data_IF_177374790226
#
_entry.id   IF_177374790226
#
_cell.length_a   1.000
_cell.length_b   1.000
_cell.length_c   1.000
_cell.angle_alpha   90.00
_cell.angle_beta   90.00
_cell.angle_gamma   90.00
#
_symmetry.space_group_name_H-M   'P 1'
#
loop_
_entity.id
_entity.type
_entity.pdbx_description
1 polymer ?
#
# COMPACT_ATOMS: atom_id res chain seq x y z
N UNK A 1 1.66 -19.70 12.47
CA UNK A 1 2.32 -18.63 11.78
C UNK A 1 2.84 -17.27 12.99
N UNK A 2 1.94 -17.34 13.99
CA UNK A 2 2.09 -16.28 15.23
C UNK A 2 3.13 -16.86 16.04
N UNK A 3 2.93 -18.25 16.11
CA UNK A 3 3.60 -18.84 17.32
C UNK A 3 4.93 -19.27 16.83
N UNK A 4 5.47 -19.23 15.38
CA UNK A 4 6.53 -19.61 14.60
C UNK A 4 7.49 -18.52 14.77
N UNK A 5 6.90 -17.14 14.36
CA UNK A 5 7.24 -15.69 14.43
C UNK A 5 8.05 -15.79 15.80
N UNK A 6 7.28 -15.88 16.86
CA UNK A 6 7.77 -15.73 18.05
C UNK A 6 8.55 -16.37 18.64
N UNK A 7 8.90 -17.63 17.70
CA UNK A 7 10.19 -18.30 18.49
C UNK A 7 11.49 -18.77 17.52
N UNK A 8 10.90 -17.71 16.25
CA UNK A 8 11.93 -17.13 15.70
C UNK A 8 12.62 -16.33 15.74
N UNK A 9 11.74 -15.27 16.50
CA UNK A 9 12.47 -14.30 16.97
C UNK A 9 13.22 -14.37 18.30
N UNK A 10 12.47 -15.04 19.35
CA UNK A 10 13.44 -15.67 20.35
C UNK A 10 14.91 -16.58 20.30
N UNK A 11 14.82 -17.66 19.44
CA UNK A 11 15.99 -17.76 19.07
C UNK A 11 17.10 -16.59 18.48
N UNK A 12 16.39 -16.37 17.11
CA UNK A 12 17.61 -15.21 17.18
C UNK A 12 18.11 -14.40 18.09
N UNK A 13 17.26 -14.31 19.27
CA UNK A 13 18.03 -13.34 20.39
C UNK A 13 18.62 -14.60 21.56
N UNK A 14 18.57 -15.59 21.69
CA UNK A 14 18.67 -16.48 22.10
C UNK A 14 20.09 -16.31 23.12
N UNK A 15 20.86 -15.56 23.23
CA UNK A 15 22.03 -14.84 23.54
C UNK A 15 22.05 -13.88 24.44
N UNK A 16 20.75 -13.22 23.83
CA UNK A 16 20.25 -11.87 25.11
C UNK A 16 19.09 -12.47 26.19
N UNK A 17 19.16 -11.51 27.38
CA UNK A 17 18.32 -11.64 28.25
C UNK A 17 16.97 -10.62 27.58
N UNK A 18 16.14 -11.26 27.11
CA UNK A 18 14.72 -10.79 27.09
C UNK A 18 13.77 -10.26 27.79
N UNK A 19 13.00 -8.90 27.72
CA UNK A 19 12.19 -8.66 28.19
C UNK A 19 10.73 -9.90 28.05
N UNK A 20 9.44 -10.22 28.37
CA UNK A 20 8.60 -10.35 27.76
C UNK A 20 7.79 -9.85 26.85
N UNK A 21 7.51 -10.89 25.59
CA UNK A 21 7.03 -9.93 24.53
C UNK A 21 5.67 -9.68 24.61
N UNK A 22 5.52 -8.28 24.07
CA UNK A 22 3.94 -7.79 23.90
C UNK A 22 3.77 -7.96 22.49
N UNK A 23 2.33 -9.06 22.13
CA UNK A 23 2.13 -9.43 21.02
C UNK A 23 0.87 -8.92 20.65
N UNK A 24 0.60 -8.22 19.40
CA UNK A 24 -0.43 -7.27 19.02
C UNK A 24 -0.30 -8.19 17.73
N UNK A 25 -1.88 -8.61 17.74
CA UNK A 25 -2.38 -9.46 16.71
C UNK A 25 -3.05 -8.54 15.15
N UNK A 26 -2.85 -9.25 13.86
CA UNK A 26 -3.39 -8.59 12.89
C UNK A 26 -4.76 -9.02 12.75
N UNK A 27 -5.89 -8.61 12.15
CA UNK A 27 -6.89 -9.59 11.49
C UNK A 27 -6.13 -10.60 10.34
N UNK A 28 -7.09 -12.18 10.30
CA UNK A 28 -6.64 -12.82 9.58
C UNK A 28 -6.94 -12.59 7.99
N UNK A 29 -8.09 -11.92 7.72
CA UNK A 29 -8.11 -11.40 6.45
C UNK A 29 -8.51 -10.15 5.83
N UNK A 30 -8.03 -9.42 5.05
CA UNK A 30 -8.91 -8.10 4.42
C UNK A 30 -7.98 -7.14 4.80
N UNK A 31 -6.76 -7.43 5.57
CA UNK A 31 -5.81 -6.70 6.26
C UNK A 31 -4.75 -5.63 5.15
N UNK A 32 -4.23 -6.30 4.33
CA UNK A 32 -3.63 -6.07 3.25
C UNK A 32 -3.95 -4.70 2.74
N UNK A 33 -3.35 -3.70 2.81
CA UNK A 33 -4.11 -2.10 2.07
C UNK A 33 -3.23 -2.17 0.83
N UNK A 34 -1.89 -3.06 -0.03
CA UNK A 34 -1.29 -2.68 -1.21
C UNK A 34 -0.97 -4.29 -1.49
N UNK A 35 -1.88 -4.54 -2.71
CA UNK A 35 -1.58 -5.83 -3.51
C UNK A 35 -0.74 -5.31 -4.93
N UNK A 36 -0.58 -6.57 -5.82
CA UNK A 36 0.62 -6.36 -6.90
C UNK A 36 0.14 -7.26 -7.60
N UNK A 37 -0.22 -7.58 -8.85
CA UNK A 37 -0.81 -8.50 -9.33
C UNK A 37 -0.08 -8.60 -11.26
N UNK A 38 0.49 -9.86 -11.75
CA UNK A 38 0.64 -9.82 -13.41
C UNK A 38 -0.85 -9.86 -13.82
N UNK A 39 -0.93 -9.49 -15.03
CA UNK A 39 -2.28 -9.81 -15.68
C UNK A 39 -1.70 -10.49 -16.80
N UNK A 40 -2.36 -11.50 -17.36
CA UNK A 40 -2.78 -12.81 -17.88
C UNK A 40 -3.34 -12.79 -18.86
N UNK A 41 -2.74 -12.63 -20.54
CA UNK A 41 -4.08 -12.57 -21.39
C UNK A 41 -3.62 -13.84 -22.31
N UNK A 42 -5.26 -14.69 -22.11
CA UNK A 42 -5.27 -15.90 -23.17
C UNK A 42 -6.47 -15.95 -24.20
N UNK A 43 -6.22 -15.93 -25.04
CA UNK A 43 -7.36 -15.52 -26.05
C UNK A 43 -7.85 -14.52 -25.30
N UNK A 44 -9.18 -14.18 -25.65
CA UNK A 44 -10.44 -13.15 -25.04
C UNK A 44 -10.39 -13.20 -23.71
N UNK A 45 -9.45 -13.91 -22.89
CA UNK A 45 -9.62 -13.99 -21.33
C UNK A 45 -8.84 -12.65 -21.20
N UNK A 46 -9.04 -12.40 -19.82
CA UNK A 46 -7.91 -11.47 -19.07
C UNK A 46 -7.89 -11.44 -17.36
N UNK A 47 -7.11 -11.78 -16.93
CA UNK A 47 -6.76 -12.49 -15.23
C UNK A 47 -6.14 -12.40 -14.87
N UNK A 48 -6.05 -12.01 -13.11
CA UNK A 48 -4.76 -11.77 -12.08
C UNK A 48 -4.02 -13.23 -12.12
N UNK A 49 -2.92 -13.00 -11.91
CA UNK A 49 -1.36 -14.31 -11.78
C UNK A 49 -1.19 -13.71 -10.51
N UNK A 50 -0.66 -14.95 -9.67
CA UNK A 50 0.99 -15.21 -8.82
C UNK A 50 1.65 -16.14 -9.47
N UNK A 51 2.49 -15.86 -8.56
CA UNK A 51 3.67 -17.11 -8.83
C UNK A 51 3.83 -17.88 -7.55
N UNK A 52 3.32 -19.26 -7.53
CA UNK A 52 4.14 -19.66 -6.01
C UNK A 52 5.68 -19.59 -5.84
N UNK A 53 5.85 -19.51 -4.63
CA UNK A 53 7.19 -18.79 -4.36
C UNK A 53 8.32 -20.21 -4.15
N UNK A 54 7.71 -21.12 -4.12
CA UNK A 54 8.39 -22.63 -4.30
C UNK A 54 8.67 -23.18 -5.82
N UNK A 55 7.84 -22.86 -5.99
CA UNK A 55 7.49 -24.06 -7.54
C UNK A 55 8.01 -23.41 -8.82
N UNK A 56 7.34 -21.83 -8.63
CA UNK A 56 7.38 -21.06 -9.64
C UNK A 56 6.32 -20.89 -10.37
N UNK A 57 5.74 -21.72 -10.46
CA UNK A 57 4.14 -21.79 -11.50
C UNK A 57 3.83 -20.74 -11.03
N UNK A 58 3.14 -20.52 -12.14
CA UNK A 58 2.00 -19.11 -11.95
C UNK A 58 0.65 -19.79 -11.81
N UNK A 59 0.04 -19.12 -10.85
CA UNK A 59 -1.67 -19.31 -10.52
C UNK A 59 -2.67 -18.34 -11.12
N UNK A 60 -4.61 -18.72 -11.24
CA UNK A 60 -4.80 -17.28 -11.39
C UNK A 60 -5.36 -17.00 -10.12
N UNK A 61 -5.74 -16.01 -9.93
CA UNK A 61 -5.93 -14.55 -8.64
C UNK A 61 -7.48 -14.18 -9.13
N UNK A 62 -8.20 -15.12 -8.71
CA UNK A 62 -10.06 -14.06 -8.85
C UNK A 62 -10.36 -13.70 -7.41
N UNK A 63 -9.62 -13.77 -6.47
CA UNK A 63 -9.72 -13.39 -5.17
C UNK A 63 -8.51 -13.39 -3.88
N UNK A 64 -8.30 -12.86 -3.73
CA UNK A 64 -6.94 -12.04 -3.04
C UNK A 64 -7.16 -12.19 -0.97
N UNK A 65 -7.78 -13.19 -0.19
CA UNK A 65 -8.38 -12.54 0.90
C UNK A 65 -7.65 -11.67 1.97
N UNK A 66 -6.22 -11.85 1.70
CA UNK A 66 -5.44 -10.92 2.59
C UNK A 66 -5.29 -9.55 2.09
N UNK A 67 -5.61 -9.21 0.69
CA UNK A 67 -6.15 -7.81 0.79
C UNK A 67 -7.48 -7.26 1.12
N UNK A 68 -7.26 -5.46 1.25
CA UNK A 68 -8.63 -4.94 1.71
C UNK A 68 -9.65 -5.48 0.90
N UNK A 69 -10.81 -5.75 1.69
CA UNK A 69 -12.42 -5.65 0.88
C UNK A 69 -12.22 -4.73 -0.56
N UNK A 70 -11.97 -3.29 -0.04
CA UNK A 70 -11.91 -2.80 -1.35
C UNK A 70 -10.74 -2.81 -2.09
N UNK A 71 -9.95 -3.70 -2.28
CA UNK A 71 -9.06 -3.91 -3.09
C UNK A 71 -9.31 -4.95 -4.04
N UNK A 72 -10.35 -6.08 -2.96
CA UNK A 72 -11.04 -7.46 -3.66
C UNK A 72 -12.54 -6.91 -4.34
N UNK A 73 -12.98 -5.74 -4.17
CA UNK A 73 -13.58 -4.99 -5.16
C UNK A 73 -13.28 -4.68 -6.10
N UNK A 74 -12.10 -3.77 -6.24
CA UNK A 74 -11.61 -3.30 -7.54
C UNK A 74 -10.93 -3.93 -8.33
N UNK A 75 -10.42 -5.08 -8.51
CA UNK A 75 -10.07 -6.48 -8.57
C UNK A 75 -10.95 -6.88 -9.63
N UNK A 76 -11.91 -7.30 -9.27
CA UNK A 76 -12.95 -7.87 -10.09
C UNK A 76 -13.81 -6.60 -11.07
N UNK A 77 -13.64 -5.54 -10.28
CA UNK A 77 -14.60 -4.51 -11.25
C UNK A 77 -13.34 -3.51 -12.32
N UNK A 78 -12.57 -3.95 -12.09
CA UNK A 78 -11.43 -3.65 -13.23
C UNK A 78 -11.29 -4.33 -14.19
N UNK A 79 -11.22 -5.71 -13.86
CA UNK A 79 -11.43 -6.91 -14.88
C UNK A 79 -12.66 -6.81 -15.74
N UNK A 80 -14.01 -6.56 -15.16
CA UNK A 80 -14.57 -6.72 -15.85
C UNK A 80 -14.96 -5.51 -16.53
N UNK A 81 -14.90 -4.17 -16.58
CA UNK A 81 -14.71 -3.41 -17.40
C UNK A 81 -13.28 -2.90 -18.18
N UNK A 82 -12.38 -3.41 -17.91
CA UNK A 82 -11.27 -3.66 -18.89
C UNK A 82 -11.29 -4.37 -20.01
N UNK A 83 -11.86 -5.62 -20.04
CA UNK A 83 -11.96 -7.09 -20.68
C UNK A 83 -12.14 -6.81 -22.05
N UNK A 84 -13.14 -6.04 -22.18
CA UNK A 84 -13.93 -5.74 -23.52
C UNK A 84 -13.14 -4.10 -24.09
N UNK A 85 -12.09 -3.86 -23.56
CA UNK A 85 -12.09 -2.19 -23.71
C UNK A 85 -10.85 -3.19 -24.65
N UNK A 86 -10.13 -2.52 -25.87
CA UNK A 86 -8.91 -2.85 -26.60
C UNK A 86 -7.87 -1.90 -26.00
N UNK A 87 -8.23 -0.58 -25.76
CA UNK A 87 -6.79 0.20 -25.68
C UNK A 87 -6.64 0.17 -24.25
N UNK A 88 -7.79 -0.42 -22.84
CA UNK A 88 -6.87 -0.40 -22.05
C UNK A 88 -6.16 -2.01 -21.80
N UNK A 89 -6.88 -2.75 -22.24
CA UNK A 89 -6.34 -4.31 -22.29
C UNK A 89 -4.97 -4.33 -23.20
N UNK A 90 -4.93 -3.61 -23.73
CA UNK A 90 -3.94 -4.11 -24.51
C UNK A 90 -2.52 -3.87 -24.36
N UNK A 91 -1.24 -4.84 -24.34
CA UNK A 91 -0.05 -4.86 -23.53
C UNK A 91 -0.11 -4.27 -21.77
N UNK A 92 -1.05 -4.46 -21.17
CA UNK A 92 -1.16 -4.62 -19.89
C UNK A 92 -0.80 -5.59 -19.42
N UNK A 93 0.21 -5.64 -17.88
CA UNK A 93 0.99 -6.50 -17.83
C UNK A 93 0.96 -6.61 -16.54
N UNK A 94 0.41 -5.52 -15.43
CA UNK A 94 1.05 -5.23 -13.85
C UNK A 94 -0.54 -4.26 -13.79
N UNK A 95 -0.60 -4.99 -12.94
CA UNK A 95 -1.95 -3.51 -12.16
C UNK A 95 -1.57 -3.77 -10.50
N UNK A 96 -0.89 -2.64 -9.94
CA UNK A 96 -1.27 -2.32 -8.47
C UNK A 96 -2.40 -1.47 -8.11
N UNK A 97 -2.23 -2.13 -6.60
CA UNK A 97 -3.52 -1.51 -5.75
C UNK A 97 -2.98 -1.25 -4.74
N UNK A 98 -3.18 0.06 -4.48
CA UNK A 98 -2.88 0.83 -3.13
C UNK A 98 -4.37 1.87 -2.05
N UNK A 99 -4.97 0.76 -1.04
CA UNK A 99 -5.67 1.76 -0.77
C UNK A 99 -5.86 2.14 0.94
N UNK A 100 -6.17 3.02 1.13
CA UNK A 100 -6.51 3.07 2.78
C UNK A 100 -7.52 2.62 3.36
N UNK A 101 -7.34 2.40 5.13
CA UNK A 101 -8.67 1.84 5.89
C UNK A 101 -10.13 3.48 5.95
N UNK A 102 -8.98 4.60 5.36
CA UNK A 102 -10.44 5.70 5.10
C UNK A 102 -10.64 5.38 3.85
N UNK A 103 -10.63 4.70 2.79
CA UNK A 103 -11.64 4.58 1.91
C UNK A 103 -11.37 5.39 0.27
N UNK A 104 -10.13 5.98 0.40
CA UNK A 104 -9.03 5.88 -1.01
C UNK A 104 -8.71 4.83 -1.84
N UNK A 105 -8.79 4.83 -2.73
CA UNK A 105 -7.84 3.67 -3.99
C UNK A 105 -7.29 4.32 -4.99
N UNK A 106 -5.87 3.68 -5.25
CA UNK A 106 -5.10 4.29 -5.93
C UNK A 106 -4.93 2.65 -6.66
N UNK A 107 -5.20 2.94 -7.81
CA UNK A 107 -4.60 1.76 -9.30
C UNK A 107 -3.64 2.22 -10.16
N UNK A 108 -2.84 1.56 -10.23
CA UNK A 108 -1.78 1.53 -11.12
C UNK A 108 -1.66 0.97 -12.61
N UNK A 109 -2.29 1.46 -13.71
CA UNK A 109 -1.93 0.19 -14.22
C UNK A 109 -0.87 0.44 -15.37
N UNK A 110 -0.08 -1.00 -15.55
CA UNK A 110 1.74 -1.10 -15.85
C UNK A 110 1.22 -1.70 -17.68
N UNK A 111 2.17 -1.06 -18.59
CA UNK A 111 2.00 -1.48 -19.77
C UNK A 111 3.30 -1.45 -20.46
N UNK A 112 3.52 -2.38 -21.20
CA UNK A 112 4.32 -2.55 -22.60
C UNK A 112 4.24 -1.65 -23.60
N UNK A 113 3.44 -0.92 -23.92
CA UNK A 113 2.92 0.25 -24.97
C UNK A 113 3.44 1.98 -23.92
N UNK A 114 3.74 2.12 -25.22
CA UNK A 114 3.18 3.80 -24.41
C UNK A 114 1.69 4.04 -24.87
N UNK A 115 1.11 5.18 -23.80
CA UNK A 115 0.22 5.56 -23.49
C UNK A 115 0.10 7.20 -23.87
N UNK A 116 -1.08 7.05 -25.26
CA UNK A 116 -1.33 8.04 -25.76
C UNK A 116 -2.76 8.96 -25.25
N UNK A 117 -3.20 9.91 -26.26
CA UNK A 117 -4.15 10.46 -25.55
C UNK A 117 -5.64 9.25 -25.44
N UNK A 118 -5.89 8.87 -26.55
CA UNK A 118 -6.82 7.72 -26.21
C UNK A 118 -7.02 6.84 -25.46
N UNK A 119 -5.61 6.76 -24.65
CA UNK A 119 -5.58 5.67 -23.35
C UNK A 119 -6.03 6.72 -22.15
N UNK A 120 -5.66 8.38 -22.28
CA UNK A 120 -6.31 8.91 -21.44
C UNK A 120 -7.57 8.69 -21.23
N UNK A 121 -8.41 9.58 -22.50
CA UNK A 121 -9.50 9.29 -22.47
C UNK A 121 -10.55 7.85 -21.76
N UNK A 122 -9.88 6.70 -22.23
CA UNK A 122 -10.74 5.31 -21.58
C UNK A 122 -10.14 5.44 -20.38
N UNK A 123 -9.07 5.91 -19.95
CA UNK A 123 -8.91 5.48 -17.83
C UNK A 123 -9.87 6.36 -17.06
N UNK A 124 -9.96 7.97 -18.29
CA UNK A 124 -10.61 9.12 -17.30
C UNK A 124 -12.23 8.68 -17.26
N UNK A 125 -12.56 7.53 -18.50
CA UNK A 125 -13.67 6.82 -18.58
C UNK A 125 -14.17 5.80 -17.49
N UNK A 126 -12.92 5.00 -17.04
CA UNK A 126 -12.52 3.99 -16.14
C UNK A 126 -12.91 4.08 -14.78
N UNK A 127 -11.97 5.37 -14.49
CA UNK A 127 -11.96 6.02 -13.25
C UNK A 127 -13.26 6.84 -12.65
N UNK A 128 -14.16 7.39 -13.44
CA UNK A 128 -15.69 7.81 -13.46
C UNK A 128 -16.42 6.33 -13.27
N UNK A 129 -16.37 5.40 -13.34
CA UNK A 129 -17.24 4.07 -13.57
C UNK A 129 -16.80 3.38 -12.23
N UNK A 130 -15.34 3.23 -12.04
CA UNK A 130 -14.54 2.76 -11.05
C UNK A 130 -15.16 3.80 -9.43
N UNK A 131 -15.20 4.98 -9.35
CA UNK A 131 -15.38 5.94 -8.38
C UNK A 131 -16.99 6.01 -8.19
N UNK A 132 -17.55 5.13 -8.46
CA UNK A 132 -18.85 4.70 -7.83
C UNK A 132 -18.50 3.48 -6.69
N UNK A 133 -17.83 2.29 -6.47
CA UNK A 133 -17.24 1.87 -5.67
C UNK A 133 -16.59 2.48 -4.33
N UNK A 134 -15.56 3.86 -4.83
CA UNK A 134 -15.02 4.17 -3.86
C UNK A 134 -14.11 5.18 -4.39
N UNK A 135 -13.83 6.31 -3.47
CA UNK A 135 -13.04 7.41 -4.44
C UNK A 135 -11.52 6.80 -5.18
N UNK A 136 -11.51 6.67 -6.30
CA UNK A 136 -10.25 6.20 -6.95
C UNK A 136 -9.71 7.51 -8.00
N UNK A 137 -8.21 6.80 -7.72
CA UNK A 137 -7.09 7.83 -8.76
C UNK A 137 -6.70 6.83 -9.89
N UNK A 138 -6.36 6.70 -10.53
CA UNK A 138 -5.64 5.83 -11.70
C UNK A 138 -4.21 6.46 -12.16
N UNK A 139 -3.29 5.70 -12.23
CA UNK A 139 -1.99 6.02 -12.73
C UNK A 139 -1.74 5.04 -14.41
N UNK A 140 -1.52 5.40 -14.98
CA UNK A 140 -0.67 4.98 -16.54
C UNK A 140 0.94 5.04 -16.64
N UNK A 141 1.30 3.74 -16.39
CA UNK A 141 2.56 3.31 -16.22
C UNK A 141 3.19 2.74 -17.81
N UNK A 142 4.70 3.41 -18.64
CA UNK A 142 4.68 2.59 -19.56
C UNK A 142 6.82 2.44 -19.30
N UNK A 143 7.12 2.32 -20.34
CA UNK A 143 8.92 2.52 -20.08
C UNK A 143 8.94 4.30 -20.50
N UNK A 144 9.90 4.42 -19.37
CA UNK A 144 10.19 6.24 -18.87
C UNK A 144 8.79 7.08 -19.34
N UNK A 145 7.21 6.60 -19.01
CA UNK A 145 6.63 7.58 -19.12
C UNK A 145 5.32 6.86 -17.59
N UNK A 146 5.22 8.05 -17.09
CA UNK A 146 3.85 8.04 -15.87
C UNK A 146 3.15 8.93 -16.47
N UNK A 147 1.71 8.57 -16.17
CA UNK A 147 0.58 9.70 -16.54
C UNK A 147 -0.33 9.44 -15.47
N UNK A 148 -0.60 10.26 -14.95
CA UNK A 148 -1.21 10.58 -14.13
C UNK A 148 -2.77 11.24 -13.98
N UNK A 149 -3.62 10.77 -13.80
CA UNK A 149 -5.16 11.47 -13.85
C UNK A 149 -5.41 12.51 -13.27
N UNK A 150 -5.30 12.26 -12.07
CA UNK A 150 -5.55 13.42 -11.13
C UNK A 150 -4.33 13.71 -10.00
N UNK A 151 -4.36 12.38 -9.29
CA UNK A 151 -3.33 12.21 -8.10
C UNK A 151 -2.08 10.99 -7.90
N UNK A 152 -1.32 11.18 -7.53
CA UNK A 152 -0.35 9.65 -7.51
C UNK A 152 -0.31 9.77 -6.23
N UNK A 153 -1.07 9.77 -5.31
CA UNK A 153 -0.99 9.24 -3.66
C UNK A 153 -2.56 9.60 -3.49
N UNK A 154 -2.73 8.64 -2.13
CA UNK A 154 -3.82 8.29 -1.56
C UNK A 154 -3.74 9.10 0.10
N UNK A 155 -5.04 9.77 0.33
CA UNK A 155 -4.52 9.93 1.85
C UNK A 155 -4.67 8.83 2.98
N UNK A 156 -4.29 8.53 3.84
CA UNK A 156 -4.54 7.50 5.03
C UNK A 156 -4.53 8.27 5.99
N UNK A 157 -5.92 7.64 6.71
CA UNK A 157 -5.99 8.54 8.03
C UNK A 157 -6.04 7.42 9.19
N UNK A 158 -5.02 7.57 9.84
CA UNK A 158 -4.89 6.40 11.17
C UNK A 158 -5.46 6.73 12.21
N UNK A 159 -6.31 6.02 13.69
CA UNK A 159 -6.18 6.80 14.85
C UNK A 159 -5.62 5.95 16.00
N UNK A 160 -4.45 6.75 16.26
CA UNK A 160 -3.60 6.24 17.65
C UNK A 160 -3.88 6.57 18.85
N UNK A 161 -4.57 6.21 19.52
CA UNK A 161 -5.19 6.52 20.80
C UNK A 161 -6.41 7.20 20.63
N UNK A 162 -6.47 9.03 21.04
CA UNK A 162 -7.26 9.49 20.60
C UNK A 162 -7.41 10.28 19.52
N UNK A 163 -6.07 10.48 18.88
CA UNK A 163 -5.90 11.35 18.18
C UNK A 163 -5.54 10.70 17.09
N UNK A 164 -5.91 11.34 15.21
CA UNK A 164 -6.18 10.97 14.22
C UNK A 164 -4.69 11.61 13.69
N UNK A 165 -4.12 10.84 12.56
CA UNK A 165 -2.55 11.36 11.95
C UNK A 165 -3.47 10.90 10.65
N UNK A 166 -2.93 11.44 9.58
CA UNK A 166 -2.91 12.04 8.03
C UNK A 166 -1.71 11.43 7.57
N UNK A 167 -1.57 10.59 6.66
CA UNK A 167 -0.74 10.15 5.75
C UNK A 167 -0.58 10.10 4.28
N UNK A 168 -0.13 11.16 3.83
CA UNK A 168 0.05 10.71 2.00
C UNK A 168 0.65 9.82 1.85
N UNK A 169 0.25 8.96 1.29
CA UNK A 169 0.45 7.73 0.63
C UNK A 169 0.87 8.15 -1.07
N UNK A 170 2.37 7.91 -1.59
CA UNK A 170 2.33 8.19 -2.54
C UNK A 170 2.69 7.22 -3.51
N UNK A 171 2.29 6.97 -4.84
CA UNK A 171 2.32 5.52 -5.49
C UNK A 171 3.86 5.20 -5.52
N UNK A 172 3.85 3.93 -5.41
CA UNK A 172 5.50 3.16 -5.51
C UNK A 172 6.42 3.96 -4.51
N UNK A 173 5.87 4.15 -3.21
CA UNK A 173 6.48 5.11 -2.04
C UNK A 173 6.51 3.39 -0.90
N UNK A 174 6.91 3.23 -0.39
CA UNK A 174 7.28 2.34 0.88
C UNK A 174 5.74 2.85 1.97
N UNK A 175 4.82 2.11 2.05
CA UNK A 175 3.69 2.11 3.14
C UNK A 175 3.76 0.83 4.02
N UNK A 176 2.92 1.07 5.30
CA UNK A 176 2.83 -0.14 6.04
C UNK A 176 1.89 -0.86 5.33
N UNK A 177 1.99 -2.00 4.87
CA UNK A 177 0.65 -2.54 4.03
C UNK A 177 -0.75 -3.05 5.41
N UNK A 178 -0.13 -3.02 6.48
CA UNK A 178 -1.11 -3.61 7.52
C UNK A 178 -1.61 -2.11 8.28
N UNK A 179 -2.99 -1.67 8.14
CA UNK A 179 -3.03 -0.36 8.92
C UNK A 179 -3.03 -0.27 10.21
N UNK A 180 -4.30 -1.57 10.23
CA UNK A 180 -4.91 -1.57 12.07
C UNK A 180 -3.47 -2.11 12.91
N UNK A 181 -2.47 -2.87 12.38
CA UNK A 181 -1.45 -3.29 13.02
C UNK A 181 0.01 -1.77 12.74
N UNK A 182 -0.30 -1.07 12.23
CA UNK A 182 0.38 -0.04 12.12
C UNK A 182 0.04 0.99 13.46
N UNK A 183 -1.54 1.22 13.16
CA UNK A 183 -1.70 2.04 14.51
C UNK A 183 -0.97 1.74 16.20
N UNK A 184 -1.49 -0.12 15.86
CA UNK A 184 -1.04 -0.62 17.38
C UNK A 184 0.69 0.12 17.86
N UNK A 185 1.51 -0.20 16.57
CA UNK A 185 2.63 0.33 16.30
C UNK A 185 3.10 1.73 16.64
N UNK A 186 2.12 2.45 16.31
CA UNK A 186 2.11 4.16 16.53
C UNK A 186 1.67 4.32 18.37
N UNK A 187 0.99 3.63 18.31
CA UNK A 187 0.28 3.67 20.01
C UNK A 187 1.36 3.03 20.63
N UNK A 188 2.25 2.10 20.67
CA UNK A 188 2.85 1.55 21.64
C UNK A 188 4.14 2.10 21.60
N UNK A 189 4.51 2.75 20.61
CA UNK A 189 5.33 3.88 20.28
C UNK A 189 5.79 4.94 21.00
N UNK A 190 4.00 5.77 20.82
CA UNK A 190 4.02 7.04 21.91
C UNK A 190 4.11 6.40 22.97
N UNK A 191 3.69 5.38 23.57
CA UNK A 191 3.29 4.96 25.01
C UNK A 191 4.90 4.50 25.86
N UNK A 192 5.68 3.90 25.03
CA UNK A 192 7.12 3.81 25.53
C UNK A 192 7.80 4.59 25.69
N UNK A 193 7.99 6.08 24.28
CA UNK A 193 8.33 6.96 24.67
C UNK A 193 7.63 8.22 25.41
N UNK A 194 6.38 7.83 25.63
CA UNK A 194 5.98 9.16 26.78
C UNK A 194 6.94 9.50 28.06
N UNK A 195 7.36 10.74 28.25
CA UNK A 195 8.42 10.82 28.65
C UNK A 195 9.84 10.73 28.86
N UNK A 196 10.21 10.80 27.60
CA UNK A 196 11.50 10.52 27.35
C UNK A 196 11.95 11.44 27.06
N UNK A 197 11.48 12.94 26.54
CA UNK A 197 11.65 13.95 25.70
C UNK A 197 12.93 14.36 25.17
N UNK A 198 13.53 15.31 25.18
CA UNK A 198 15.42 15.65 23.90
C UNK A 198 14.57 15.62 22.80
N UNK A 199 15.55 15.53 21.83
CA UNK A 199 15.64 15.08 20.75
C UNK A 199 15.14 13.67 19.84
N UNK A 200 14.55 13.53 18.87
CA UNK A 200 14.00 12.00 17.95
C UNK A 200 15.25 12.12 16.94
N UNK A 201 15.73 11.55 16.47
CA UNK A 201 16.00 11.09 14.73
C UNK A 201 15.52 9.58 14.23
N UNK A 202 14.47 9.76 13.48
CA UNK A 202 14.33 8.70 12.51
C UNK A 202 14.81 8.46 11.18
N UNK A 203 15.55 7.32 11.13
CA UNK A 203 15.99 7.17 10.02
C UNK A 203 15.45 6.32 8.86
N UNK A 204 15.36 6.70 7.86
CA UNK A 204 14.39 6.13 6.88
C UNK A 204 12.95 6.28 7.06
N UNK A 205 12.82 7.23 7.64
CA UNK A 205 11.78 8.13 7.96
C UNK A 205 10.27 7.49 6.63
N UNK A 206 10.45 7.28 5.41
CA UNK A 206 9.53 7.01 4.32
C UNK A 206 8.43 8.18 4.35
N UNK A 207 7.51 8.03 4.85
CA UNK A 207 6.40 9.54 4.77
C UNK A 207 5.94 10.11 6.19
N UNK A 208 6.79 9.62 7.20
CA UNK A 208 6.94 10.31 8.14
C UNK A 208 6.44 9.05 9.46
N UNK A 209 6.13 8.02 9.51
CA UNK A 209 4.85 7.26 9.57
C UNK A 209 4.72 7.50 11.28
N UNK A 210 6.41 7.25 11.67
CA UNK A 210 6.85 7.58 13.30
C UNK A 210 6.97 8.98 13.49
N UNK A 211 8.12 9.64 12.60
CA UNK A 211 8.03 11.10 13.19
C UNK A 211 6.76 11.96 13.71
N UNK A 212 6.15 11.49 12.53
CA UNK A 212 4.92 12.34 13.08
C UNK A 212 3.97 12.31 14.17
N UNK A 213 3.57 10.61 14.85
CA UNK A 213 2.91 10.14 15.27
C UNK A 213 3.59 10.61 16.76
N UNK A 214 4.95 10.55 16.94
CA UNK A 214 5.90 10.80 18.01
C UNK A 214 6.36 12.00 18.34
N UNK A 215 5.79 13.18 17.73
CA UNK A 215 6.64 14.58 17.56
C UNK A 215 6.04 15.13 19.35
N UNK A 216 4.85 14.37 19.28
CA UNK A 216 4.49 14.85 20.93
C UNK A 216 5.46 14.78 22.21
N UNK A 217 6.01 14.25 21.55
CA UNK A 217 6.82 13.30 22.87
C UNK A 217 8.27 13.63 22.96
N UNK A 218 8.96 14.83 21.96
CA UNK A 218 10.06 15.06 21.72
C UNK A 218 10.34 16.83 22.03
N UNK A 219 11.44 17.47 21.63
CA UNK A 219 11.52 18.30 21.79
C UNK A 219 11.66 19.03 20.31
N UNK A 220 12.70 17.96 19.53
CA UNK A 220 12.96 18.56 18.13
C UNK A 220 12.89 16.63 17.66
N UNK A 221 12.31 16.74 16.24
CA UNK A 221 12.30 15.36 15.44
C UNK A 221 13.15 15.65 14.15
N UNK A 222 13.95 14.74 14.02
CA UNK A 222 14.68 14.85 12.70
C UNK A 222 14.75 14.00 12.29
N UNK A 223 13.83 14.16 10.65
CA UNK A 223 13.65 12.49 9.89
C UNK A 223 14.43 12.26 9.09
N UNK A 224 15.41 11.41 8.81
CA UNK A 224 15.87 10.96 7.40
C UNK A 224 15.24 10.07 6.41
N UNK A 225 15.61 10.60 4.56
CA UNK A 225 15.04 9.28 3.75
C UNK A 225 15.63 9.90 3.06
N UNK A 226 16.26 8.84 2.11
CA UNK A 226 16.83 8.73 0.92
C UNK A 226 15.50 9.03 -0.34
N UNK A 227 14.30 8.73 -0.77
CA UNK A 227 13.52 8.62 -1.54
C UNK A 227 12.98 10.40 -1.02
N UNK A 228 13.22 11.16 -2.42
CA UNK A 228 12.77 12.69 -2.60
C UNK A 228 11.30 12.82 -2.61
N UNK A 229 10.65 11.47 -3.23
CA UNK A 229 9.26 11.75 -3.41
C UNK A 229 8.84 11.24 -1.45
N UNK A 230 8.97 10.62 -0.96
CA UNK A 230 8.71 10.45 0.45
C UNK A 230 8.86 11.34 1.49
N UNK A 231 9.80 12.39 0.98
CA UNK A 231 9.83 13.40 1.83
C UNK A 231 9.33 14.43 1.74
N UNK A 232 8.85 14.70 -0.03
CA UNK A 232 7.64 15.53 -0.37
C UNK A 232 6.32 15.77 0.33
N UNK A 233 6.00 14.50 0.75
CA UNK A 233 4.60 13.68 1.66
C UNK A 233 4.69 14.09 2.56
N UNK A 234 5.97 14.60 3.40
CA UNK A 234 5.96 14.59 4.71
C UNK A 234 5.96 16.05 5.32
N UNK A 235 5.85 16.93 3.85
CA UNK A 235 5.65 18.64 4.10
C UNK A 235 4.06 19.09 3.74
N UNK A 236 3.55 18.17 4.13
CA UNK A 236 1.94 18.83 3.47
C UNK A 236 0.88 19.22 4.75
#
# INVERSE_FOLDING_TARGET
QLDEKQQTIAKSFAQFELPSFEIFTSPTLNYRQRAEFRVWHEGDDLYYIMFDSETKQKFRVDDFPVASKLINQFMSALLDDIKDNEILRQRLFQVDFLSTISGEVLVSLLYHKQLDDEWIEQAQQLKSRLSAIASVDIIGRARKQKVILDKDYVMETLTVGDKQFHYQQVENSFTQPNAVVNEKMLLWTQQATKNTGGDLIELYCGNGNFSLALAANFDRVLGTEVSKYSLESVRV
#
